data_IF_258597078988
#
_entry.id   IF_258597078988
#
_cell.length_a   1.000
_cell.length_b   1.000
_cell.length_c   1.000
_cell.angle_alpha   90.00
_cell.angle_beta   90.00
_cell.angle_gamma   90.00
#
_symmetry.space_group_name_H-M   'P 1'
#
loop_
_entity.id
_entity.type
_entity.pdbx_description
1 polymer ?
#
# COMPACT_ATOMS: atom_id res chain seq x y z
N UNK A 1 -44.35 39.13 36.22
CA UNK A 1 -43.68 38.03 36.44
C UNK A 1 -42.09 37.60 35.09
N UNK A 2 -41.33 37.49 35.17
CA UNK A 2 -40.03 37.57 34.45
C UNK A 2 -40.25 36.41 33.65
N UNK A 3 -40.33 36.64 32.18
CA UNK A 3 -39.92 35.73 31.15
C UNK A 3 -38.36 35.61 31.18
N UNK A 4 -37.95 34.43 31.62
CA UNK A 4 -36.53 34.26 30.84
C UNK A 4 -36.21 33.52 30.09
N UNK A 5 -35.86 34.34 28.91
CA UNK A 5 -35.63 33.45 27.59
C UNK A 5 -34.11 33.06 27.75
N UNK A 6 -34.41 31.78 27.17
CA UNK A 6 -33.42 31.00 26.91
C UNK A 6 -32.44 31.02 26.06
N UNK A 7 -30.95 31.51 25.89
CA UNK A 7 -30.27 31.48 24.76
C UNK A 7 -30.06 29.98 24.51
N UNK A 8 -30.74 29.23 23.98
CA UNK A 8 -30.34 28.06 23.17
C UNK A 8 -29.14 28.52 22.11
N UNK A 9 -27.66 28.06 22.62
CA UNK A 9 -25.95 28.44 22.21
C UNK A 9 -26.37 26.89 21.21
N UNK A 10 -26.05 27.47 19.73
CA UNK A 10 -26.13 26.85 18.66
C UNK A 10 -24.62 26.39 18.73
N UNK A 11 -24.57 25.32 18.84
CA UNK A 11 -22.88 25.03 18.12
C UNK A 11 -22.88 24.28 16.73
N UNK A 12 -22.61 25.03 16.12
CA UNK A 12 -22.24 24.75 14.84
C UNK A 12 -20.69 23.82 14.67
N UNK A 13 -21.24 22.54 14.92
CA UNK A 13 -19.88 21.47 14.64
C UNK A 13 -19.81 21.91 12.97
N UNK A 14 -18.45 23.14 12.79
CA UNK A 14 -18.04 23.13 11.50
C UNK A 14 -17.55 21.67 11.07
N UNK A 15 -17.97 20.99 10.65
CA UNK A 15 -17.14 19.71 9.95
C UNK A 15 -15.86 19.95 9.17
N UNK A 16 -14.68 20.04 9.54
CA UNK A 16 -13.59 19.98 8.34
C UNK A 16 -13.33 19.17 7.33
N UNK A 17 -13.40 19.11 6.73
CA UNK A 17 -13.20 18.31 5.19
C UNK A 17 -12.17 17.61 4.98
N UNK A 18 -12.06 16.51 5.19
CA UNK A 18 -10.59 15.37 5.11
C UNK A 18 -9.89 15.92 3.08
N UNK A 19 -8.33 16.57 3.38
CA UNK A 19 -8.44 17.43 2.03
C UNK A 19 -6.77 16.32 1.77
N UNK A 20 -6.84 16.03 0.88
CA UNK A 20 -5.69 15.23 0.15
C UNK A 20 -4.64 16.51 -0.69
N UNK A 21 -3.41 16.69 -0.65
CA UNK A 21 -2.44 17.66 -1.37
C UNK A 21 -2.42 16.99 -2.76
N UNK A 22 -2.42 17.96 -3.74
CA UNK A 22 -1.73 18.05 -5.15
C UNK A 22 -1.98 16.83 -5.65
N UNK A 23 -2.71 15.62 -6.85
CA UNK A 23 -2.12 14.42 -7.17
C UNK A 23 -2.26 13.38 -5.65
N UNK A 24 -2.47 13.13 -4.86
CA UNK A 24 -2.63 12.28 -4.15
C UNK A 24 -3.99 11.86 -4.10
N UNK A 25 -4.41 10.49 -3.87
CA UNK A 25 -5.87 10.43 -3.99
C UNK A 25 -6.18 10.03 -3.09
N UNK A 26 -7.97 10.36 -2.44
CA UNK A 26 -8.53 10.05 -1.11
C UNK A 26 -8.86 8.90 -1.23
N UNK A 27 -9.00 7.97 0.01
CA UNK A 27 -9.33 6.72 0.15
C UNK A 27 -9.87 6.85 1.72
N UNK A 28 -11.41 6.11 1.88
CA UNK A 28 -12.09 6.30 3.41
C UNK A 28 -11.48 4.45 3.46
N UNK A 29 -10.51 4.22 4.63
CA UNK A 29 -10.12 3.13 5.06
C UNK A 29 -11.38 3.10 6.40
N UNK A 30 -11.53 1.51 7.15
CA UNK A 30 -11.80 1.85 8.37
C UNK A 30 -11.02 2.16 9.47
N UNK A 31 -9.81 2.65 9.42
CA UNK A 31 -9.15 3.50 10.22
C UNK A 31 -8.90 5.07 10.03
N UNK A 32 -10.04 5.36 9.36
CA UNK A 32 -10.24 6.88 8.21
C UNK A 32 -9.38 7.09 7.46
N UNK A 33 -9.19 8.39 6.91
CA UNK A 33 -8.92 8.69 5.44
C UNK A 33 -7.70 8.70 4.95
N UNK A 34 -7.44 8.40 3.80
CA UNK A 34 -6.09 7.83 3.54
C UNK A 34 -5.50 8.42 2.23
N UNK A 35 -4.39 9.46 2.07
CA UNK A 35 -4.08 9.48 0.63
C UNK A 35 -3.18 8.83 0.02
N UNK A 36 -3.38 8.54 -1.30
CA UNK A 36 -2.43 7.38 -1.84
C UNK A 36 -1.85 8.15 -3.18
N UNK A 37 -0.67 8.22 -3.47
CA UNK A 37 0.01 8.78 -4.62
C UNK A 37 1.38 8.03 -4.68
N UNK A 38 1.32 6.93 -5.86
CA UNK A 38 2.74 6.52 -6.70
C UNK A 38 3.67 7.25 -7.33
N UNK A 39 4.57 6.40 -7.25
CA UNK A 39 6.38 7.49 -8.04
C UNK A 39 6.96 6.64 -8.50
N UNK A 40 7.71 7.06 -9.49
CA UNK A 40 8.79 6.12 -10.39
C UNK A 40 9.65 6.84 -10.61
N UNK A 41 10.89 7.40 -9.71
CA UNK A 41 11.73 8.15 -10.17
C UNK A 41 13.40 7.63 -9.70
N UNK A 42 14.09 5.79 -10.37
CA UNK A 42 14.52 5.39 -10.27
C UNK A 42 14.49 4.03 -9.68
N UNK A 43 15.62 2.69 -9.88
CA UNK A 43 15.57 1.85 -9.41
C UNK A 43 15.91 1.70 -7.86
N UNK A 44 15.19 1.00 -6.57
CA UNK A 44 15.65 1.27 -5.66
C UNK A 44 15.07 0.50 -4.54
N UNK A 45 15.67 0.05 -3.24
CA UNK A 45 15.58 -0.33 -2.04
C UNK A 45 14.21 0.15 -1.29
N UNK A 46 13.71 -1.50 -0.62
CA UNK A 46 12.18 -0.79 -0.18
C UNK A 46 12.58 0.02 0.95
N UNK A 47 14.09 0.16 1.85
CA UNK A 47 14.39 1.54 2.76
C UNK A 47 14.53 2.75 1.89
N UNK A 48 15.48 2.76 0.78
CA UNK A 48 15.45 3.72 0.24
C UNK A 48 13.78 4.74 -0.39
N UNK A 49 13.16 3.58 -0.58
CA UNK A 49 11.14 4.28 -0.70
C UNK A 49 11.00 4.69 0.53
N UNK A 50 11.37 3.91 1.44
CA UNK A 50 10.38 4.48 2.78
C UNK A 50 11.08 5.98 3.10
N UNK A 51 12.12 6.17 2.90
CA UNK A 51 13.03 7.54 3.22
C UNK A 51 12.60 8.25 2.23
N UNK A 52 12.40 8.11 0.59
CA UNK A 52 11.47 9.18 0.04
C UNK A 52 9.76 9.19 0.74
N UNK A 53 9.25 8.28 1.32
CA UNK A 53 7.91 8.74 1.52
C UNK A 53 8.59 9.40 2.64
N UNK A 54 9.06 9.54 3.44
CA UNK A 54 9.04 10.13 4.74
C UNK A 54 9.64 11.96 4.90
N UNK A 55 10.51 12.16 2.99
CA UNK A 55 10.51 13.30 2.99
C UNK A 55 9.43 13.96 2.80
N UNK A 56 7.99 13.14 2.73
CA UNK A 56 6.54 14.21 2.14
C UNK A 56 5.78 13.88 3.22
N UNK A 57 6.57 13.72 4.20
CA UNK A 57 5.14 13.74 6.09
C UNK A 57 4.37 12.16 5.43
N UNK A 58 5.11 11.45 4.99
CA UNK A 58 4.63 10.22 4.21
C UNK A 58 5.32 8.83 5.10
N UNK A 59 4.23 7.39 5.04
CA UNK A 59 5.05 6.02 4.83
C UNK A 59 4.75 5.44 3.27
N UNK A 60 5.53 4.03 3.03
CA UNK A 60 5.48 3.21 2.10
C UNK A 60 3.77 2.91 2.44
N UNK A 61 2.94 3.02 1.71
CA UNK A 61 1.40 2.81 2.17
C UNK A 61 1.21 1.33 1.52
N UNK A 62 0.30 0.65 2.95
CA UNK A 62 0.01 -0.47 2.15
C UNK A 62 -1.15 -0.40 2.12
N UNK A 63 -1.92 -1.33 1.45
CA UNK A 63 -3.22 -1.51 0.54
C UNK A 63 -4.59 -2.47 1.35
N UNK A 64 -5.65 -1.12 1.68
CA UNK A 64 -6.59 -1.70 2.21
C UNK A 64 -7.39 -3.08 1.29
N UNK A 65 -8.05 -2.30 -0.18
CA UNK A 65 -8.64 -3.11 -0.78
C UNK A 65 -8.31 -3.22 -2.23
N UNK A 66 -9.09 -4.20 -2.94
CA UNK A 66 -8.84 -3.80 -4.48
C UNK A 66 -9.04 -2.17 -5.16
N UNK A 67 -9.62 -1.49 -4.67
CA UNK A 67 -10.18 -0.02 -5.26
C UNK A 67 -8.93 0.46 -5.51
N UNK A 68 -8.19 0.61 -4.09
CA UNK A 68 -6.53 1.15 -4.05
C UNK A 68 -5.94 0.23 -5.51
N UNK A 69 -5.27 -0.57 -5.30
CA UNK A 69 -5.17 -1.56 -5.90
C UNK A 69 -5.34 -1.21 -7.26
N UNK A 70 -6.50 -0.56 -8.21
CA UNK A 70 -6.43 -0.41 -9.52
C UNK A 70 -6.22 0.81 -9.58
N UNK A 71 -6.51 2.01 -8.43
CA UNK A 71 -5.79 3.17 -8.73
C UNK A 71 -4.45 3.31 -8.91
N UNK A 72 -3.71 2.46 -8.05
CA UNK A 72 -2.33 2.20 -8.08
C UNK A 72 -1.79 1.91 -9.25
N UNK A 73 -2.30 0.50 -10.09
CA UNK A 73 -2.02 0.16 -11.47
C UNK A 73 -2.23 1.37 -12.12
N UNK A 74 -3.25 2.00 -12.18
CA UNK A 74 -3.74 2.95 -13.34
C UNK A 74 -2.50 4.32 -13.17
N UNK A 75 -1.93 4.19 -11.99
CA UNK A 75 -0.92 5.24 -12.14
C UNK A 75 0.90 4.66 -12.33
N UNK A 76 0.82 3.23 -11.96
CA UNK A 76 1.91 2.64 -12.46
C UNK A 76 1.82 2.23 -13.70
N UNK A 77 0.88 2.15 -14.71
CA UNK A 77 0.89 1.74 -16.12
C UNK A 77 1.26 3.16 -16.67
N UNK A 78 0.86 4.56 -16.39
CA UNK A 78 1.62 5.47 -16.61
C UNK A 78 3.11 6.43 -16.35
N UNK A 79 3.50 5.96 -15.51
CA UNK A 79 5.09 6.13 -14.50
C UNK A 79 5.56 5.31 -15.29
N UNK A 80 5.45 3.60 -15.55
CA UNK A 80 6.35 2.96 -15.73
C UNK A 80 5.61 2.39 -17.17
N UNK A 81 5.52 3.26 -17.89
CA UNK A 81 4.83 2.56 -19.42
C UNK A 81 5.86 1.76 -20.06
N UNK A 82 5.34 0.62 -20.68
CA UNK A 82 6.39 -0.07 -21.61
C UNK A 82 7.02 -0.88 -20.58
N UNK A 83 7.24 -0.56 -19.04
CA UNK A 83 8.34 -1.46 -18.50
C UNK A 83 7.65 -2.57 -17.31
N UNK A 84 8.24 -3.77 -17.77
CA UNK A 84 8.13 -4.51 -16.52
C UNK A 84 8.69 -4.38 -15.45
N UNK A 85 7.89 -4.49 -14.25
CA UNK A 85 8.92 -3.87 -12.93
C UNK A 85 7.67 -3.82 -11.52
N UNK A 86 7.98 -3.52 -10.67
CA UNK A 86 6.62 -3.21 -9.21
C UNK A 86 7.08 -2.32 -8.69
N UNK A 87 6.47 -1.87 -7.88
CA UNK A 87 6.14 -0.47 -6.64
C UNK A 87 6.03 -1.41 -5.38
N UNK A 88 7.00 -0.44 -4.14
CA UNK A 88 7.23 -1.09 -2.88
C UNK A 88 5.49 -0.91 -2.83
N UNK A 89 5.34 -1.79 -1.43
CA UNK A 89 4.12 -1.32 -0.92
C UNK A 89 4.14 -2.02 0.85
N UNK A 90 3.50 -0.91 1.48
CA UNK A 90 3.91 -0.92 3.23
C UNK A 90 3.55 -1.96 3.76
N UNK A 91 4.13 -3.29 3.35
CA UNK A 91 3.89 -4.49 3.91
C UNK A 91 5.32 -4.98 4.84
N UNK A 92 5.27 -6.11 5.30
CA UNK A 92 6.72 -6.84 6.06
C UNK A 92 6.39 -7.92 6.42
N UNK A 93 7.06 -9.14 6.36
CA UNK A 93 6.88 -10.28 6.74
C UNK A 93 6.68 -10.37 8.40
N UNK A 94 5.86 -10.80 9.24
CA UNK A 94 5.42 -11.10 10.46
C UNK A 94 6.87 -11.82 11.06
N UNK A 95 7.65 -11.34 12.45
CA UNK A 95 8.49 -11.88 12.85
C UNK A 95 8.56 -13.99 13.31
N UNK A 96 7.17 -14.08 13.20
CA UNK A 96 6.90 -15.40 13.67
C UNK A 96 7.33 -16.07 12.10
N UNK A 97 6.75 -15.57 11.17
CA UNK A 97 6.90 -15.93 9.52
C UNK A 97 8.36 -15.69 8.90
N UNK A 98 9.32 -15.08 9.14
CA UNK A 98 10.48 -14.77 8.96
C UNK A 98 11.72 -15.75 8.96
N UNK A 99 12.35 -16.21 7.75
CA UNK A 99 12.81 -17.40 7.80
C UNK A 99 11.89 -18.41 7.80
N UNK A 100 11.08 -18.81 7.46
CA UNK A 100 10.03 -20.13 7.37
C UNK A 100 9.55 -20.15 5.84
N UNK A 101 9.17 -21.67 5.54
CA UNK A 101 8.88 -21.37 4.08
C UNK A 101 7.31 -21.17 4.30
N UNK A 102 6.37 -21.00 3.54
CA UNK A 102 4.84 -20.92 3.41
C UNK A 102 4.58 -22.19 3.93
N UNK A 103 2.91 -21.96 4.58
CA UNK A 103 2.59 -23.31 4.87
C UNK A 103 2.14 -22.75 6.84
N UNK A 104 1.47 -23.81 7.14
CA UNK A 104 0.90 -24.05 8.50
C UNK A 104 -0.15 -22.68 8.76
N UNK A 105 0.95 -21.43 9.98
CA UNK A 105 0.57 -20.75 10.24
C UNK A 105 0.96 -19.45 9.23
N UNK A 106 1.74 -19.31 8.44
CA UNK A 106 2.35 -18.71 7.62
C UNK A 106 1.47 -18.82 6.29
N UNK A 107 0.77 -18.26 6.32
CA UNK A 107 -0.30 -18.55 4.67
C UNK A 107 -0.50 -17.37 4.17
N UNK A 108 -0.79 -16.90 3.03
CA UNK A 108 -0.79 -15.80 2.24
C UNK A 108 -1.54 -14.61 2.36
N UNK A 109 -2.26 -15.02 3.68
CA UNK A 109 -3.00 -13.89 4.22
C UNK A 109 -2.82 -13.83 5.92
N UNK A 110 -1.89 -14.32 5.77
CA UNK A 110 -1.57 -14.50 7.72
C UNK A 110 -0.28 -14.33 7.89
N UNK A 111 1.12 -14.53 6.93
CA UNK A 111 2.45 -13.87 6.88
C UNK A 111 3.11 -12.87 6.59
N UNK A 112 1.76 -12.08 6.41
CA UNK A 112 2.56 -10.14 6.54
C UNK A 112 1.59 -9.27 7.21
N UNK A 113 2.15 -7.79 8.02
CA UNK A 113 0.80 -6.98 8.51
C UNK A 113 1.51 -5.96 7.23
N UNK A 114 0.72 -4.82 7.64
CA UNK A 114 0.91 -3.74 6.54
C UNK A 114 1.60 -2.66 7.94
N UNK A 115 2.42 -1.64 7.24
CA UNK A 115 3.34 -1.54 8.04
C UNK A 115 2.97 0.25 8.22
N UNK A 116 2.13 0.73 7.60
CA UNK A 116 1.44 2.11 7.64
C UNK A 116 0.46 2.47 8.40
N UNK A 117 0.64 1.69 9.16
CA UNK A 117 -0.40 1.76 10.46
C UNK A 117 -2.46 2.10 10.03
N UNK A 118 -2.43 2.41 9.18
CA UNK A 118 -3.61 2.69 8.47
C UNK A 118 -4.21 1.63 7.28
N UNK A 119 -3.99 0.43 6.88
CA UNK A 119 -4.38 -0.34 5.85
C UNK A 119 -4.26 -1.58 7.40
N UNK A 120 -5.77 -2.64 7.17
CA UNK A 120 -6.50 -3.38 7.92
C UNK A 120 -6.84 -4.44 7.11
N UNK A 121 -6.33 -5.44 7.75
CA UNK A 121 -7.07 -6.93 7.33
C UNK A 121 -6.22 -7.31 6.39
N UNK A 122 -7.11 -8.53 5.50
CA UNK A 122 -6.45 -9.10 4.33
C UNK A 122 -6.92 -8.53 2.60
N UNK A 123 -8.20 -7.97 2.67
CA UNK A 123 -8.74 -7.41 1.12
C UNK A 123 -7.18 -6.72 0.15
N UNK A 124 -6.62 -6.37 0.83
CA UNK A 124 -5.73 -5.83 0.13
C UNK A 124 -4.57 -6.69 -0.43
N UNK A 125 -4.64 -8.09 0.21
CA UNK A 125 -3.31 -9.19 0.04
C UNK A 125 -3.75 -10.14 -1.12
N UNK A 126 -3.75 -9.43 -2.52
CA UNK A 126 -3.71 -9.83 -3.81
C UNK A 126 -2.60 -10.52 -4.28
N UNK A 127 -1.97 -12.15 -3.93
CA UNK A 127 -1.37 -12.23 -4.37
C UNK A 127 -1.19 -12.83 -5.95
N UNK A 128 0.50 -12.59 -6.49
CA UNK A 128 0.48 -13.58 -7.68
C UNK A 128 0.48 -15.10 -8.04
N UNK A 129 0.21 -15.50 -8.31
CA UNK A 129 -0.10 -17.18 -8.36
C UNK A 129 1.45 -17.72 -8.33
N UNK A 130 0.86 -18.49 -6.91
CA UNK A 130 1.78 -19.30 -5.84
C UNK A 130 2.63 -18.15 -5.23
N UNK A 131 2.57 -16.77 -4.86
CA UNK A 131 2.79 -15.64 -3.74
C UNK A 131 2.12 -16.03 -2.89
N UNK A 132 2.35 -15.44 -1.93
CA UNK A 132 4.35 -14.93 -1.50
C UNK A 132 4.67 -16.69 -1.11
N UNK A 133 6.09 -16.61 -1.75
CA UNK A 133 6.85 -17.73 -1.74
C UNK A 133 7.94 -17.75 -0.91
N UNK A 134 8.55 -16.54 -0.93
CA UNK A 134 9.58 -16.57 0.82
C UNK A 134 10.78 -17.51 -0.16
N UNK A 135 11.18 -16.92 -1.15
CA UNK A 135 12.16 -17.41 -1.89
C UNK A 135 13.88 -17.69 -1.29
N UNK A 136 14.17 -18.14 -0.96
CA UNK A 136 15.47 -18.71 -0.10
C UNK A 136 15.30 -18.00 1.25
N UNK A 137 13.78 -17.88 1.76
CA UNK A 137 13.69 -17.38 3.03
C UNK A 137 13.86 -16.18 3.67
N UNK A 138 13.98 -15.19 2.65
CA UNK A 138 14.34 -13.63 2.84
C UNK A 138 13.52 -12.72 2.51
N UNK A 139 13.00 -13.16 1.58
CA UNK A 139 11.73 -11.97 1.31
C UNK A 139 10.45 -11.54 1.79
N UNK A 140 11.14 -10.72 2.88
CA UNK A 140 10.22 -10.24 4.13
C UNK A 140 9.12 -8.75 3.60
N UNK A 141 9.97 -8.50 2.29
CA UNK A 141 9.14 -7.18 1.95
C UNK A 141 8.00 -7.54 0.99
N UNK A 142 7.35 -6.43 0.99
CA UNK A 142 6.19 -7.01 -0.17
C UNK A 142 6.36 -5.38 -1.96
N UNK A 143 5.90 -5.85 -2.81
CA UNK A 143 5.83 -5.19 -4.38
C UNK A 143 4.31 -5.55 -4.48
N UNK A 144 4.03 -4.38 -5.46
CA UNK A 144 3.16 -4.74 -6.72
C UNK A 144 3.27 -4.79 -7.78
N UNK A 145 2.69 -6.03 -8.74
CA UNK A 145 3.69 -5.73 -9.61
C UNK A 145 2.70 -5.10 -10.50
N UNK A 146 3.62 -4.78 -11.83
CA UNK A 146 3.37 -3.99 -13.35
C UNK A 146 3.90 -5.33 -14.33
N UNK A 147 2.97 -5.55 -14.83
CA UNK A 147 3.01 -6.96 -15.80
C UNK A 147 2.23 -6.25 -16.94
N UNK A 148 2.54 -4.96 -18.05
CA UNK A 148 1.51 -5.20 -19.25
C UNK A 148 1.24 -5.62 -19.88
N UNK A 149 1.87 -6.89 -20.39
CA UNK A 149 1.90 -8.06 -20.50
C UNK A 149 1.84 -9.28 -19.50
N UNK A 150 0.69 -10.58 -19.15
CA UNK A 150 1.30 -11.22 -18.37
C UNK A 150 2.50 -12.49 -18.72
N UNK A 151 3.22 -12.48 -17.59
CA UNK A 151 4.47 -13.15 -17.66
C UNK A 151 4.40 -14.52 -17.24
N UNK A 152 4.26 -15.72 -17.97
CA UNK A 152 4.38 -16.85 -17.40
C UNK A 152 5.91 -17.52 -17.43
N UNK A 153 6.65 -17.71 -16.46
CA UNK A 153 7.89 -17.72 -16.07
C UNK A 153 7.43 -19.73 -16.70
N UNK A 154 9.30 -20.27 -16.86
CA UNK A 154 9.43 -21.71 -17.34
C UNK A 154 8.65 -22.57 -16.62
N UNK A 155 8.81 -22.21 -15.01
CA UNK A 155 8.06 -22.97 -13.63
C UNK A 155 6.31 -22.71 -13.40
N UNK A 156 5.83 -22.51 -14.93
CA UNK A 156 4.44 -21.87 -14.92
C UNK A 156 3.40 -21.15 -14.53
N UNK A 157 4.19 -20.61 -13.41
CA UNK A 157 3.53 -19.25 -12.70
C UNK A 157 3.14 -18.42 -13.37
N UNK A 158 2.24 -17.25 -13.15
CA UNK A 158 1.97 -16.05 -13.93
C UNK A 158 2.32 -15.38 -12.99
N UNK A 159 2.89 -13.78 -13.91
CA UNK A 159 2.69 -12.72 -12.46
C UNK A 159 1.81 -11.43 -13.81
N UNK A 160 0.78 -10.91 -13.32
CA UNK A 160 0.20 -10.04 -13.42
C UNK A 160 -0.01 -8.59 -13.05
N UNK A 161 0.09 -7.49 -13.75
CA UNK A 161 -0.50 -6.17 -13.21
C UNK A 161 -1.66 -6.45 -11.96
N UNK A 162 -1.20 -5.43 -10.98
CA UNK A 162 -2.06 -5.56 -9.54
C UNK A 162 -2.08 -6.85 -8.35
N UNK A 163 -1.36 -7.13 -8.81
CA UNK A 163 -0.88 -8.38 -8.07
C UNK A 163 -0.01 -8.33 -6.70
N UNK A 164 0.42 -8.95 -5.50
CA UNK A 164 1.21 -8.55 -5.12
C UNK A 164 2.48 -9.72 -4.78
N UNK A 165 3.82 -9.54 -4.90
CA UNK A 165 4.87 -10.53 -5.10
C UNK A 165 5.63 -10.38 -3.37
N UNK A 166 6.29 -10.82 -2.98
CA UNK A 166 7.60 -10.75 -1.79
C UNK A 166 9.17 -10.78 -2.52
N UNK A 167 9.49 -9.87 -1.98
CA UNK A 167 10.97 -9.41 -2.19
C UNK A 167 11.68 -9.40 -1.15
N UNK A 168 13.17 -9.46 -1.01
CA UNK A 168 13.81 -9.01 -0.10
C UNK A 168 13.64 -7.31 0.16
N UNK A 169 14.37 -6.89 1.28
CA UNK A 169 13.97 -5.63 1.29
C UNK A 169 14.82 -4.92 0.53
N UNK A 170 16.28 -5.35 0.62
CA UNK A 170 17.45 -4.68 0.23
C UNK A 170 17.47 -5.06 -1.51
N UNK A 171 16.89 -6.24 -2.33
CA UNK A 171 16.13 -5.94 -3.86
C UNK A 171 15.85 -4.85 -3.87
N UNK A 172 15.38 -4.73 -5.55
CA UNK A 172 15.20 -3.20 -6.44
C UNK A 172 13.96 -3.61 -6.66
N UNK A 173 13.24 -2.48 -6.94
CA UNK A 173 12.21 -2.00 -7.57
C UNK A 173 11.98 -0.81 -8.06
N UNK A 174 11.39 -0.60 -9.09
CA UNK A 174 11.66 0.57 -9.74
C UNK A 174 10.28 1.78 -9.61
N UNK A 175 9.61 1.47 -8.58
CA UNK A 175 8.69 2.40 -8.10
C UNK A 175 8.12 2.03 -6.85
N UNK A 176 7.55 2.83 -6.13
CA UNK A 176 6.98 2.92 -4.97
C UNK A 176 5.76 3.77 -4.79
N UNK A 177 4.83 3.51 -3.45
CA UNK A 177 3.38 3.88 -3.31
C UNK A 177 4.15 4.96 -1.68
N UNK A 178 3.80 6.19 -1.85
CA UNK A 178 3.22 6.51 -0.38
C UNK A 178 1.38 6.96 0.24
N UNK A 179 1.86 6.99 1.14
CA UNK A 179 0.34 6.89 2.12
C UNK A 179 0.70 8.05 3.47
N UNK A 180 -0.64 9.15 3.76
CA UNK A 180 -0.32 9.76 4.62
C UNK A 180 -1.90 9.96 4.89
N UNK A 181 -2.08 10.20 6.13
CA UNK A 181 -3.40 11.02 6.54
C UNK A 181 -3.89 12.42 5.68
N UNK A 182 -4.91 12.81 5.46
CA UNK A 182 -5.61 14.02 4.71
C UNK A 182 -4.81 15.06 5.95
N UNK A 183 -5.20 16.18 5.34
CA UNK A 183 -5.43 17.39 6.01
C UNK A 183 -6.72 17.79 6.46
N UNK A 184 -7.14 18.30 7.57
CA UNK A 184 -8.58 19.28 7.72
C UNK A 184 -8.59 20.50 7.66
N UNK A 185 -9.66 20.89 6.04
CA UNK A 185 -9.41 22.15 5.91
C UNK A 185 -11.04 22.62 6.29
#
# INVERSE_FOLDING_TARGET
>A
MADTMEVDTITMEITMEPVCEDGWKFFERPSGGWCIKSFANGIMTKYAAEAKCNVLDATVSGLQNKAEIDYIESQLSVLIAGLRGSAWIGGTRINSCIGKPMGGECTPSTAFTWTDKSATGTDGLWWNDRQPDNFKLIQDCMVLSNAEVPVVWSGGASWVSGRLDDLACDDFAVAYVCGKRPTLK
#
